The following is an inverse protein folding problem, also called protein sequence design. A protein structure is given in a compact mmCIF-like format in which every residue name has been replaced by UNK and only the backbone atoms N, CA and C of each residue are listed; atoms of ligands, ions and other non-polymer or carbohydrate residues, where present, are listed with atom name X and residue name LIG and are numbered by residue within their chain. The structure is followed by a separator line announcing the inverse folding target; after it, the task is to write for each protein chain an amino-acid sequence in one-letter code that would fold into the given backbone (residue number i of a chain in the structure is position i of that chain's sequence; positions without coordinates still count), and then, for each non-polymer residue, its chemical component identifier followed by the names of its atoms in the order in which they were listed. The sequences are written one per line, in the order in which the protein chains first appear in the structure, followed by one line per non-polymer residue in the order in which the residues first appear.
data_IF_358914816175
#
_entry.id   IF_358914816175
#
_cell.length_a   1.000
_cell.length_b   1.000
_cell.length_c   1.000
_cell.angle_alpha   90.00
_cell.angle_beta   90.00
_cell.angle_gamma   90.00
#
_symmetry.space_group_name_H-M   'P 1'
#
loop_
_entity.id
_entity.type
_entity.pdbx_description
1 polymer ?
#
# COMPACT_ATOMS: atom_id res chain seq x y z
N UNK A 1 -9.94 10.47 12.73
CA UNK A 1 -9.42 9.62 11.93
C UNK A 1 -8.64 8.05 12.63
N UNK A 2 -8.45 6.89 11.79
CA UNK A 2 -8.02 5.51 12.27
C UNK A 2 -6.61 5.60 11.46
N UNK A 3 -5.51 5.33 12.52
CA UNK A 3 -4.38 4.60 11.32
C UNK A 3 -4.86 3.41 11.07
N UNK A 4 -4.05 3.42 9.68
CA UNK A 4 -4.07 1.51 8.91
C UNK A 4 -2.71 1.34 8.69
N UNK A 5 -2.17 0.44 8.82
CA UNK A 5 -0.84 -0.23 8.68
C UNK A 5 -1.26 -0.79 7.02
N UNK A 6 -0.16 -1.03 6.25
CA UNK A 6 0.22 -1.89 5.50
C UNK A 6 1.46 -2.50 5.07
N UNK A 7 1.42 -4.02 5.56
CA UNK A 7 2.54 -4.49 5.51
C UNK A 7 3.33 -4.82 3.86
N UNK A 8 4.38 -4.53 3.81
CA UNK A 8 5.00 -4.29 2.80
C UNK A 8 6.74 -5.36 2.80
N UNK A 9 6.86 -5.86 1.36
CA UNK A 9 7.86 -7.02 1.48
C UNK A 9 8.55 -6.62 -0.01
N UNK A 10 10.19 -6.39 0.24
CA UNK A 10 10.54 -6.25 -1.09
C UNK A 10 11.66 -6.12 -0.86
N UNK A 11 12.54 -6.84 -1.58
CA UNK A 11 14.28 -6.49 -2.75
C UNK A 11 14.62 -7.23 -0.80
N UNK A 12 14.30 -8.11 -0.16
CA UNK A 12 14.82 -8.54 0.96
C UNK A 12 14.81 -7.97 2.49
N UNK A 13 13.90 -6.93 2.25
CA UNK A 13 13.43 -5.90 3.33
C UNK A 13 12.37 -6.45 3.49
N UNK A 14 11.32 -6.20 4.58
CA UNK A 14 10.02 -6.22 5.39
C UNK A 14 10.05 -4.89 5.86
N UNK A 15 8.46 -3.94 5.86
CA UNK A 15 8.32 -2.89 6.31
C UNK A 15 7.01 -2.29 6.47
N UNK A 16 6.49 -1.61 7.15
CA UNK A 16 5.33 -1.10 7.45
C UNK A 16 4.64 0.57 7.38
N UNK A 17 3.84 0.39 5.66
CA UNK A 17 3.45 1.48 5.42
C UNK A 17 2.70 1.77 6.54
N UNK A 18 2.27 3.59 6.68
CA UNK A 18 1.54 3.80 7.79
C UNK A 18 0.47 5.13 7.22
N UNK A 19 -0.80 5.06 7.53
CA UNK A 19 -1.48 6.25 6.70
C UNK A 19 -2.86 6.20 7.57
N UNK A 20 -3.44 7.48 8.20
CA UNK A 20 -4.39 7.75 8.71
C UNK A 20 -5.41 8.07 7.48
N UNK A 21 -6.40 7.63 7.87
CA UNK A 21 -7.47 7.88 7.25
C UNK A 21 -8.84 7.43 7.82
N UNK A 22 -9.97 8.33 7.48
CA UNK A 22 -11.00 7.90 7.44
C UNK A 22 -12.09 7.16 7.42
N UNK A 23 -11.41 5.85 6.96
CA UNK A 23 -12.30 4.44 6.76
C UNK A 23 -11.13 3.58 5.77
N UNK A 24 -11.30 2.52 5.57
CA UNK A 24 -11.06 1.80 4.66
C UNK A 24 -10.75 2.09 3.37
N UNK A 25 -11.47 2.47 2.74
CA UNK A 25 -11.82 3.11 1.40
C UNK A 25 -10.80 4.58 0.94
N UNK A 26 -10.37 5.06 1.99
CA UNK A 26 -9.48 5.92 1.87
C UNK A 26 -8.22 5.80 2.21
N UNK A 27 -8.27 5.12 3.34
CA UNK A 27 -6.77 4.44 3.23
C UNK A 27 -6.30 3.94 1.99
N UNK A 28 -6.99 2.91 1.46
CA UNK A 28 -6.23 2.02 0.35
C UNK A 28 -6.11 3.47 -0.75
N UNK A 29 -6.80 4.41 -1.10
CA UNK A 29 -6.59 5.63 -2.20
C UNK A 29 -5.46 6.44 -1.47
N UNK A 30 -5.01 6.26 -0.16
CA UNK A 30 -3.47 7.05 0.77
C UNK A 30 -2.59 6.16 0.14
N UNK A 31 -2.27 5.18 0.35
CA UNK A 31 -1.58 4.00 0.22
C UNK A 31 -1.31 3.95 -1.55
N UNK A 32 -2.37 4.36 -2.14
CA UNK A 32 -2.21 4.49 -3.71
C UNK A 32 -1.42 5.64 -3.57
N UNK A 33 -1.69 6.91 -3.69
CA UNK A 33 -0.99 7.63 -3.56
C UNK A 33 0.44 7.68 -3.12
N UNK A 34 0.74 7.21 -2.23
CA UNK A 34 1.96 7.13 -1.89
C UNK A 34 2.86 6.44 -2.77
N UNK A 35 2.52 5.10 -3.15
CA UNK A 35 3.17 4.82 -4.17
C UNK A 35 3.56 5.54 -5.49
N UNK A 36 2.15 5.83 -5.77
CA UNK A 36 2.19 6.65 -7.15
C UNK A 36 3.51 8.04 -6.63
N UNK A 37 3.87 8.19 -5.61
CA UNK A 37 4.89 9.60 -5.74
C UNK A 37 6.13 8.91 -5.66
N UNK A 38 6.05 7.50 -5.09
CA UNK A 38 7.91 6.59 -4.64
C UNK A 38 8.37 6.03 -5.71
N UNK A 39 7.04 5.57 -6.94
CA UNK A 39 7.40 4.93 -8.01
C UNK A 39 6.92 5.71 -9.11
N UNK A 40 8.08 6.81 -9.53
CA UNK A 40 7.33 7.80 -10.50
C UNK A 40 7.56 7.14 -12.23
N UNK A 41 8.22 5.61 -12.16
CA UNK A 41 8.58 5.04 -13.30
C UNK A 41 7.58 4.22 -13.70
N UNK A 42 6.84 3.74 -12.53
CA UNK A 42 5.65 2.65 -12.93
C UNK A 42 3.98 3.03 -13.03
N UNK A 43 3.41 2.87 -13.64
CA UNK A 43 1.86 3.80 -13.67
C UNK A 43 1.24 2.69 -12.64
N UNK A 44 1.27 3.47 -11.56
CA UNK A 44 0.25 2.71 -10.62
C UNK A 44 -1.02 3.28 -10.79
N UNK A 45 -1.91 1.45 -11.21
CA UNK A 45 -3.20 1.77 -11.42
C UNK A 45 -4.11 2.66 -9.79
N UNK A 46 -5.23 2.73 -10.10
CA UNK A 46 -6.15 3.02 -8.92
C UNK A 46 -7.20 2.63 -8.46
N UNK A 47 -7.42 0.81 -8.85
CA UNK A 47 -7.68 -0.35 -8.34
C UNK A 47 -6.55 -1.18 -7.77
N UNK A 48 -6.71 -1.61 -6.30
CA UNK A 48 -6.20 -2.26 -5.26
C UNK A 48 -5.79 -4.12 -5.79
N UNK A 49 -6.49 -4.35 -6.57
CA UNK A 49 -5.84 -5.66 -7.09
C UNK A 49 -5.05 -5.55 -8.16
N UNK A 50 -5.26 -4.69 -9.24
CA UNK A 50 -4.01 -4.41 -9.84
C UNK A 50 -3.05 -3.60 -9.39
N UNK A 51 -2.99 -2.92 -8.42
CA UNK A 51 -2.09 -2.43 -7.61
C UNK A 51 -1.06 -3.96 -7.04
N UNK A 52 -1.59 -4.45 -6.10
CA UNK A 52 -0.87 -5.85 -6.12
C UNK A 52 0.06 -6.57 -7.04
N UNK A 53 -0.96 -6.56 -8.53
CA UNK A 53 0.25 -7.13 -9.52
C UNK A 53 1.23 -6.50 -10.35
N UNK A 54 0.65 -5.06 -10.36
CA UNK A 54 1.90 -4.48 -10.55
C UNK A 54 2.95 -4.04 -10.06
N UNK A 55 2.92 -3.74 -8.80
CA UNK A 55 3.78 -4.12 -7.52
C UNK A 55 4.67 -4.79 -7.81
N UNK A 56 4.02 -6.47 -7.70
CA UNK A 56 4.52 -7.63 -7.55
C UNK A 56 4.98 -7.93 -9.41
N UNK A 57 5.01 -7.32 -10.41
CA UNK A 57 5.87 -7.42 -11.54
C UNK A 57 6.49 -6.56 -11.65
N UNK A 58 6.42 -4.98 -11.80
CA UNK A 58 7.06 -3.84 -11.81
C UNK A 58 8.50 -3.38 -10.73
N UNK A 59 7.92 -3.79 -9.39
CA UNK A 59 8.70 -3.51 -8.76
C UNK A 59 9.59 -4.71 -7.64
N UNK A 60 9.23 -5.57 -7.85
CA UNK A 60 9.26 -7.14 -7.15
C UNK A 60 9.03 -6.10 -5.88
N UNK A 61 8.09 -6.28 -5.50
CA UNK A 61 7.32 -5.72 -4.09
C UNK A 61 6.15 -6.67 -4.06
N UNK A 62 6.09 -7.17 -2.73
CA UNK A 62 4.66 -7.99 -1.79
C UNK A 62 3.82 -6.91 -1.06
N UNK A 63 2.67 -6.97 -0.83
CA UNK A 63 2.18 -5.87 -0.30
C UNK A 63 0.90 -6.53 0.60
N UNK A 64 0.60 -6.80 1.66
CA UNK A 64 -0.12 -7.59 2.47
C UNK A 64 -1.62 -7.18 2.55
N UNK A 65 -2.29 -7.22 3.81
CA UNK A 65 -3.49 -7.01 3.84
C UNK A 65 -3.42 -5.40 4.73
N UNK A 66 -4.25 -4.53 4.37
CA UNK A 66 -4.63 -3.53 5.47
C UNK A 66 -5.00 -3.54 6.62
N UNK A 67 -4.25 -3.32 7.43
CA UNK A 67 -4.93 -3.64 9.41
C UNK A 67 -5.25 -1.94 10.01
N UNK A 68 -6.09 -2.47 10.26
CA UNK A 68 -6.68 -0.88 11.54
C UNK A 68 -5.63 -1.20 12.61
N UNK A 69 -5.32 -0.34 13.32
CA UNK A 69 -4.65 -0.64 14.46
C UNK A 69 -5.42 -0.90 15.42
N UNK A 70 -6.61 -0.15 15.50
CA UNK A 70 -7.18 -0.70 17.00
C UNK A 70 -7.88 -1.90 16.64
N UNK A 71 -7.93 -2.73 15.62
CA UNK A 71 -7.75 -4.53 15.45
C UNK A 71 -6.68 -5.42 16.32
N UNK A 72 -5.96 -4.66 16.94
CA UNK A 72 -4.54 -5.27 17.37
C UNK A 72 -4.66 -5.10 19.28
#
# INVERSE_FOLDING_TARGET
MTTYLLPCYGDGHCWIEKVRARNFSDAQQKFINAFTEDYEDIDIPSDWEDLITILNTQADMVIGNIYDIEEF
#
